data_IF_717105321328
#
_entry.id   IF_717105321328
#
_cell.length_a   1.000
_cell.length_b   1.000
_cell.length_c   1.000
_cell.angle_alpha   90.00
_cell.angle_beta   90.00
_cell.angle_gamma   90.00
#
_symmetry.space_group_name_H-M   'P 1'
#
loop_
_entity.id
_entity.type
_entity.pdbx_description
1 polymer ?
#
# COMPACT_ATOMS: atom_id res chain seq x y z
N UNK A 1 -16.16 37.22 18.32
CA UNK A 1 -16.69 35.96 17.81
C UNK A 1 -15.50 35.52 16.87
N UNK A 2 -14.58 34.91 16.58
CA UNK A 2 -13.75 34.24 15.98
C UNK A 2 -14.56 33.07 14.70
N UNK A 3 -14.15 33.60 13.73
CA UNK A 3 -15.32 32.67 13.12
C UNK A 3 -14.17 31.49 12.87
N UNK A 4 -14.04 30.15 13.73
CA UNK A 4 -13.57 29.56 13.36
C UNK A 4 -14.37 28.18 12.44
N UNK A 5 -13.61 28.92 11.76
CA UNK A 5 -13.26 27.83 10.00
C UNK A 5 -12.69 26.62 10.34
N UNK A 6 -13.73 25.88 10.00
CA UNK A 6 -13.44 24.22 10.08
C UNK A 6 -11.50 24.23 9.11
N UNK A 7 -11.10 24.12 9.63
CA UNK A 7 -9.49 23.55 9.13
C UNK A 7 -10.14 22.17 7.71
N UNK A 8 -9.64 22.49 6.73
CA UNK A 8 -8.98 21.51 5.67
C UNK A 8 -8.55 20.29 6.47
N UNK A 9 -8.85 19.37 6.09
CA UNK A 9 -8.41 17.86 6.58
C UNK A 9 -8.14 17.19 5.47
N UNK A 10 -6.69 16.69 5.77
CA UNK A 10 -6.05 16.19 4.38
C UNK A 10 -5.33 14.91 5.37
N UNK A 11 -5.94 13.78 5.02
CA UNK A 11 -5.24 12.42 5.37
C UNK A 11 -4.09 11.76 4.60
N UNK A 12 -3.22 11.07 5.57
CA UNK A 12 -2.12 10.92 4.37
C UNK A 12 -2.14 9.22 4.94
N UNK A 13 -1.98 8.12 3.67
CA UNK A 13 -1.95 6.92 3.91
C UNK A 13 -0.65 6.65 3.22
N UNK A 14 0.28 6.02 3.94
CA UNK A 14 1.67 5.56 3.09
C UNK A 14 1.49 3.59 3.41
N UNK A 15 1.99 3.44 2.01
CA UNK A 15 2.03 1.91 2.20
C UNK A 15 2.71 1.14 1.02
N UNK A 16 3.05 0.11 0.42
CA UNK A 16 3.50 -0.25 -0.20
C UNK A 16 2.86 -0.32 -1.81
N UNK A 17 1.33 -1.12 -0.81
CA UNK A 17 0.02 -1.08 -2.23
C UNK A 17 0.70 -2.38 -3.53
N UNK A 18 1.55 -3.52 -2.96
CA UNK A 18 2.20 -4.42 -3.91
C UNK A 18 1.50 -5.81 -3.51
N UNK A 19 -0.02 -5.91 -4.14
CA UNK A 19 -0.87 -5.61 -4.87
C UNK A 19 -1.72 -4.64 -3.84
N UNK A 20 -2.29 -3.22 -4.40
CA UNK A 20 -3.71 -3.06 -3.19
C UNK A 20 -4.74 -3.81 -3.45
N UNK A 21 -4.70 -4.23 -2.42
CA UNK A 21 -6.11 -5.25 -1.82
C UNK A 21 -7.04 -4.78 -0.45
N UNK A 22 -8.10 -5.53 -0.44
CA UNK A 22 -9.49 -5.21 0.24
C UNK A 22 -9.16 -4.42 1.88
N UNK A 23 -7.86 -5.17 2.41
CA UNK A 23 -8.07 -4.49 3.41
C UNK A 23 -7.50 -3.07 3.24
N UNK A 24 -6.73 -3.17 2.44
CA UNK A 24 -5.75 -1.06 1.93
C UNK A 24 -7.25 -0.71 1.58
N UNK A 25 -8.01 -1.01 0.47
CA UNK A 25 -9.32 -0.49 -0.34
C UNK A 25 -10.25 0.15 1.31
N UNK A 26 -10.25 -0.57 2.00
CA UNK A 26 -10.93 -0.56 3.39
C UNK A 26 -10.43 0.61 4.21
N UNK A 27 -9.31 0.62 4.44
CA UNK A 27 -8.70 1.84 5.10
C UNK A 27 -8.81 3.42 4.36
N UNK A 28 -8.82 3.42 2.90
CA UNK A 28 -8.69 4.55 1.92
C UNK A 28 -10.11 4.66 1.89
N UNK A 29 -11.53 4.20 2.01
CA UNK A 29 -12.36 4.67 2.40
C UNK A 29 -12.54 5.28 3.10
N UNK A 30 -12.18 4.65 4.36
CA UNK A 30 -12.59 5.11 5.89
C UNK A 30 -11.90 6.35 6.35
N UNK A 31 -10.84 6.91 5.64
CA UNK A 31 -9.63 7.80 5.34
C UNK A 31 -10.40 8.80 4.58
N UNK A 32 -11.26 8.46 3.10
CA UNK A 32 -11.85 9.06 2.75
C UNK A 32 -13.17 9.66 3.24
N UNK A 33 -13.65 9.20 3.79
CA UNK A 33 -14.96 9.74 4.64
C UNK A 33 -14.99 10.31 5.70
N UNK A 34 -13.47 10.63 6.52
CA UNK A 34 -13.37 11.75 7.63
C UNK A 34 -12.59 12.37 6.87
N UNK A 35 -12.21 12.55 5.71
CA UNK A 35 -11.48 14.04 5.58
C UNK A 35 -11.95 14.60 4.33
N UNK A 36 -10.95 15.91 3.45
CA UNK A 36 -11.85 16.45 2.72
C UNK A 36 -11.09 16.07 1.63
N UNK A 37 -9.78 15.36 1.42
CA UNK A 37 -8.80 14.68 0.84
C UNK A 37 -7.81 13.69 1.10
N UNK A 38 -7.34 12.57 0.30
CA UNK A 38 -6.65 11.46 0.80
C UNK A 38 -5.04 11.76 0.30
N UNK A 39 -3.95 11.80 0.52
CA UNK A 39 -3.20 11.22 -0.05
C UNK A 39 -2.30 10.05 0.22
N UNK A 40 -2.40 9.43 -1.03
CA UNK A 40 -1.51 7.95 -0.53
C UNK A 40 -0.38 8.03 -1.51
N UNK A 41 0.59 7.45 -0.26
CA UNK A 41 2.02 7.44 -0.75
C UNK A 41 2.42 6.06 -0.81
N UNK A 42 3.16 6.30 -1.97
CA UNK A 42 3.26 4.05 -2.63
C UNK A 42 4.97 4.41 -1.89
N UNK A 43 5.48 3.32 -0.94
CA UNK A 43 6.49 3.36 -0.70
C UNK A 43 7.59 2.51 -2.21
N UNK A 44 8.56 2.37 -1.66
CA UNK A 44 9.72 1.74 -2.47
C UNK A 44 9.92 1.53 -3.82
N UNK A 45 9.31 2.97 -4.34
CA UNK A 45 9.30 3.43 -5.80
C UNK A 45 10.90 2.97 -6.21
N UNK A 46 12.27 3.11 -5.60
CA UNK A 46 13.46 2.95 -6.26
C UNK A 46 13.66 1.56 -6.05
N UNK A 47 13.11 0.61 -5.70
CA UNK A 47 13.63 -0.78 -5.88
C UNK A 47 13.21 -1.62 -7.10
N UNK A 48 14.23 -2.34 -7.58
CA UNK A 48 13.72 -3.38 -8.80
C UNK A 48 12.74 -4.27 -9.03
N UNK A 49 12.32 -4.95 -9.70
CA UNK A 49 11.03 -5.98 -9.85
C UNK A 49 11.68 -7.04 -9.24
N UNK A 50 11.01 -7.36 -8.48
CA UNK A 50 11.39 -8.94 -7.94
C UNK A 50 10.11 -9.35 -7.31
N UNK A 51 10.06 -10.47 -6.59
CA UNK A 51 8.72 -11.15 -5.90
C UNK A 51 8.30 -10.23 -4.79
N UNK A 52 9.05 -9.64 -4.49
CA UNK A 52 8.50 -8.65 -2.84
C UNK A 52 7.97 -7.54 -3.41
N UNK A 53 8.26 -6.98 -4.63
CA UNK A 53 8.32 -5.94 -5.42
C UNK A 53 7.73 -5.95 -6.91
N UNK A 54 6.93 -6.57 -7.09
CA UNK A 54 6.72 -7.05 -8.52
C UNK A 54 6.36 -5.81 -9.91
N UNK A 55 5.73 -4.33 -8.87
CA UNK A 55 5.03 -3.85 -9.89
C UNK A 55 5.30 -2.33 -9.85
N UNK A 56 5.68 -1.43 -10.59
CA UNK A 56 6.27 -0.30 -10.60
C UNK A 56 5.44 0.71 -9.49
N UNK A 57 5.56 1.61 -9.67
CA UNK A 57 4.66 3.06 -8.71
C UNK A 57 3.81 3.67 -9.88
N UNK A 58 3.97 3.24 -11.24
CA UNK A 58 3.05 4.00 -11.72
C UNK A 58 2.02 2.82 -12.26
N UNK A 59 2.28 1.48 -12.12
CA UNK A 59 1.17 0.74 -11.82
C UNK A 59 0.56 0.10 -10.68
N UNK A 60 1.40 0.36 -10.02
CA UNK A 60 0.39 0.59 -8.34
C UNK A 60 -0.48 1.81 -8.37
N UNK A 61 0.04 2.94 -8.79
CA UNK A 61 -0.88 4.23 -8.98
C UNK A 61 -2.21 4.09 -9.54
N UNK A 62 -1.57 3.69 -10.78
CA UNK A 62 -2.75 3.25 -11.83
C UNK A 62 -4.19 2.87 -11.05
N UNK A 63 -3.67 1.25 -9.93
CA UNK A 63 -4.66 0.76 -9.49
C UNK A 63 -5.06 1.49 -8.52
N UNK A 64 -4.62 2.13 -7.45
CA UNK A 64 -5.32 3.28 -6.83
C UNK A 64 -6.19 4.77 -7.09
N UNK A 65 -5.92 4.77 -8.18
CA UNK A 65 -6.47 5.95 -8.83
C UNK A 65 -7.83 5.92 -9.77
N UNK A 66 -7.79 4.52 -10.23
CA UNK A 66 -9.07 3.38 -11.03
C UNK A 66 -9.81 3.12 -9.95
N UNK A 67 -9.58 2.40 -8.88
CA UNK A 67 -10.22 1.94 -7.50
C UNK A 67 -11.30 3.54 -7.44
N UNK A 68 -10.01 4.45 -6.99
CA UNK A 68 -10.75 5.63 -6.19
C UNK A 68 -11.80 6.62 -7.02
N UNK A 69 -11.38 6.89 -8.45
CA UNK A 69 -12.38 6.84 -9.10
C UNK A 69 -13.85 6.33 -9.58
N UNK A 70 -13.65 5.04 -9.93
CA UNK A 70 -15.14 4.12 -9.22
C UNK A 70 -15.31 4.48 -8.27
N UNK A 71 -15.09 5.14 -7.02
CA UNK A 71 -15.96 4.79 -5.80
C UNK A 71 -15.58 6.39 -5.57
N UNK A 72 -15.63 7.44 -6.54
CA UNK A 72 -16.17 8.88 -6.03
C UNK A 72 -14.86 8.94 -5.05
N UNK A 73 -13.98 8.64 -4.54
CA UNK A 73 -13.09 9.36 -3.67
C UNK A 73 -11.83 10.29 -4.32
N UNK A 74 -11.79 11.40 -3.74
CA UNK A 74 -11.11 12.40 -3.54
C UNK A 74 -9.76 12.07 -3.11
N UNK A 75 -8.72 11.27 -4.28
CA UNK A 75 -7.62 10.70 -3.86
C UNK A 75 -6.67 11.13 -4.63
N UNK A 76 -5.27 11.77 -4.14
CA UNK A 76 -3.93 12.14 -4.57
C UNK A 76 -3.11 10.78 -4.47
N UNK A 77 -1.96 10.58 -5.65
CA UNK A 77 -1.59 9.58 -5.48
C UNK A 77 -0.44 10.13 -5.84
N UNK A 78 1.50 9.79 -4.65
CA UNK A 78 2.36 10.02 -5.13
C UNK A 78 3.47 9.18 -4.50
N UNK A 79 4.81 8.85 -5.45
CA UNK A 79 5.50 8.03 -5.36
C UNK A 79 6.57 8.52 -3.71
N UNK A 80 6.81 7.81 -2.45
CA UNK A 80 8.33 7.80 -1.90
C UNK A 80 9.27 7.29 -2.16
N UNK A 81 10.62 7.56 -2.27
CA UNK A 81 11.31 6.90 -2.16
C UNK A 81 11.74 6.25 -0.81
N UNK A 82 12.69 5.09 -0.95
CA UNK A 82 12.66 4.62 0.00
C UNK A 82 14.50 5.26 0.72
N UNK A 83 15.11 5.03 2.02
CA UNK A 83 16.39 5.72 2.12
C UNK A 83 16.73 4.57 3.34
N UNK A 84 17.41 3.48 2.80
CA UNK A 84 17.55 2.16 4.00
C UNK A 84 18.83 2.97 4.83
N UNK A 85 18.75 2.32 6.05
CA UNK A 85 19.11 3.07 7.23
C UNK A 85 19.14 4.39 7.38
N UNK A 86 18.36 5.03 6.92
CA UNK A 86 18.00 6.84 7.02
C UNK A 86 16.63 6.98 7.71
N UNK A 87 16.26 6.66 8.53
CA UNK A 87 14.81 7.39 8.77
C UNK A 87 14.58 8.48 9.01
N UNK A 88 15.61 9.38 8.98
CA UNK A 88 15.24 10.70 8.87
C UNK A 88 14.97 11.53 7.69
N UNK A 89 16.25 10.99 6.51
CA UNK A 89 15.83 11.29 5.24
C UNK A 89 14.49 10.82 4.49
N UNK A 90 14.51 9.30 5.22
CA UNK A 90 12.47 8.86 4.47
C UNK A 90 11.53 10.28 5.20
N UNK A 91 11.75 10.46 6.62
CA UNK A 91 10.97 11.33 7.24
C UNK A 91 11.10 12.55 6.21
N UNK A 92 11.95 13.39 6.09
CA UNK A 92 12.19 14.98 5.39
C UNK A 92 11.30 14.25 4.27
N UNK A 93 11.54 13.36 3.22
CA UNK A 93 10.91 13.14 1.79
C UNK A 93 9.27 13.09 1.99
N UNK A 94 9.30 12.81 2.82
CA UNK A 94 7.71 12.40 3.04
C UNK A 94 6.97 13.78 3.32
N UNK A 95 7.46 14.50 4.46
CA UNK A 95 7.07 15.85 4.68
C UNK A 95 6.93 16.88 3.50
N UNK A 96 8.35 16.74 2.50
CA UNK A 96 8.44 17.48 1.65
C UNK A 96 7.29 16.96 0.44
N UNK A 97 7.26 15.95 0.29
CA UNK A 97 6.14 15.64 -0.61
C UNK A 97 4.49 15.70 -0.05
N UNK A 98 4.25 15.55 1.15
CA UNK A 98 3.08 16.06 2.13
C UNK A 98 3.25 17.82 1.67
N UNK A 99 4.09 18.73 1.62
CA UNK A 99 3.60 19.94 1.57
C UNK A 99 3.75 20.60 -0.26
N UNK A 100 4.35 19.98 -0.56
CA UNK A 100 4.55 20.01 -2.53
C UNK A 100 2.89 19.28 -2.62
N UNK A 101 2.11 18.19 -2.38
CA UNK A 101 0.49 18.73 -2.81
C UNK A 101 -0.21 19.62 -2.11
N UNK A 102 0.14 19.98 -0.71
CA UNK A 102 -0.35 21.14 -0.52
C UNK A 102 -0.31 22.37 -0.74
N UNK A 103 0.44 22.81 -1.43
CA UNK A 103 1.28 24.11 -2.40
C UNK A 103 0.53 23.94 -3.90
N UNK A 104 0.92 23.06 -4.00
CA UNK A 104 0.83 23.16 -5.89
C UNK A 104 -0.14 22.61 -6.10
N UNK A 105 -0.63 21.43 -5.89
CA UNK A 105 -1.79 20.40 -6.34
C UNK A 105 -3.35 21.34 -5.54
N UNK A 106 -3.53 21.24 -4.00
CA UNK A 106 -4.34 21.42 -3.13
C UNK A 106 -4.34 23.18 -3.10
N UNK A 107 -3.71 24.13 -3.39
CA UNK A 107 -3.53 25.53 -3.23
C UNK A 107 -3.65 25.95 -2.07
N UNK A 108 -3.49 24.91 -1.08
CA UNK A 108 -3.79 25.63 0.75
C UNK A 108 -2.20 26.01 0.60
N UNK A 109 -2.66 26.83 2.29
CA UNK A 109 -1.46 27.09 3.29
C UNK A 109 -1.88 26.12 4.00
N UNK A 110 -0.70 25.46 4.27
CA UNK A 110 -0.24 23.97 5.19
C UNK A 110 -0.59 24.67 7.07
N UNK A 111 -0.43 25.50 6.91
CA UNK A 111 -1.02 26.00 8.78
C UNK A 111 -2.77 26.46 8.92
N UNK A 112 -3.11 26.22 7.63
CA UNK A 112 -4.86 25.97 7.54
C UNK A 112 -4.97 24.48 7.45
N UNK A 113 -4.37 23.28 7.40
CA UNK A 113 -4.53 22.26 7.47
C UNK A 113 -4.38 21.34 8.24
N UNK A 114 -5.39 20.54 8.88
CA UNK A 114 -5.62 19.45 10.02
C UNK A 114 -4.74 18.11 9.02
N UNK A 115 -3.49 17.75 9.28
CA UNK A 115 -2.59 16.85 8.46
C UNK A 115 -3.46 15.54 9.54
N UNK A 116 -4.14 14.51 9.33
CA UNK A 116 -3.92 12.99 9.77
C UNK A 116 -3.28 12.31 8.72
N UNK A 117 -2.42 10.80 9.67
CA UNK A 117 -1.84 10.03 8.90
C UNK A 117 -2.45 8.79 9.82
N UNK A 118 -3.22 7.68 8.75
CA UNK A 118 -3.77 6.94 8.94
C UNK A 118 -2.94 5.00 8.32
N UNK A 119 -3.31 4.42 8.75
CA UNK A 119 -2.87 2.83 8.80
C UNK A 119 -3.79 1.42 9.57
N UNK A 120 -3.42 0.73 9.75
CA UNK A 120 -4.17 0.04 10.33
C UNK A 120 -3.18 -0.94 11.55
N UNK A 121 -3.51 -0.76 12.83
CA UNK A 121 -2.52 -1.01 14.07
C UNK A 121 -2.56 -2.49 13.52
N UNK A 122 -2.06 -3.11 12.81
CA UNK A 122 -1.58 -4.41 13.20
C UNK A 122 -0.44 -5.57 13.20
N UNK A 123 0.83 -4.53 12.79
CA UNK A 123 1.88 -4.68 13.15
C UNK A 123 3.36 -4.05 13.34
N UNK A 124 4.29 -4.54 13.40
CA UNK A 124 5.40 -3.54 13.75
C UNK A 124 5.66 -2.89 12.06
N UNK A 125 4.80 -3.50 11.18
CA UNK A 125 4.98 -2.80 10.10
C UNK A 125 4.70 -1.04 10.10
N UNK A 126 3.90 -0.75 11.05
CA UNK A 126 3.21 0.42 11.01
C UNK A 126 3.95 1.12 12.30
N UNK A 127 5.13 0.69 12.49
CA UNK A 127 5.90 1.56 13.39
C UNK A 127 6.56 3.16 13.23
N UNK A 128 6.51 3.41 11.54
CA UNK A 128 6.43 4.67 11.00
C UNK A 128 5.60 5.94 11.87
N UNK A 129 3.93 5.34 11.74
CA UNK A 129 3.25 6.32 12.71
C UNK A 129 3.49 7.19 13.60
N UNK A 130 4.27 6.49 14.38
CA UNK A 130 5.51 7.24 15.55
C UNK A 130 6.43 8.20 14.97
N UNK A 131 6.80 8.38 13.95
CA UNK A 131 8.31 9.48 13.00
C UNK A 131 7.08 10.67 12.94
N UNK A 132 6.12 10.75 13.02
CA UNK A 132 5.10 11.89 12.92
C UNK A 132 4.17 12.40 13.96
N UNK A 133 4.71 12.60 14.95
CA UNK A 133 4.04 13.56 16.33
C UNK A 133 3.43 14.25 15.87
N UNK A 134 3.68 15.69 15.12
CA UNK A 134 2.62 16.63 14.57
C UNK A 134 1.53 16.03 13.74
N UNK A 135 1.33 15.52 13.53
CA UNK A 135 0.01 14.47 12.72
C UNK A 135 -1.09 13.99 13.56
N UNK A 136 -2.47 14.23 13.45
CA UNK A 136 -3.01 13.27 14.51
C UNK A 136 -3.14 11.74 13.59
N UNK A 137 -3.46 11.35 14.76
CA UNK A 137 -3.24 9.88 14.16
C UNK A 137 -4.75 9.13 13.98
N UNK A 138 -5.03 8.59 12.89
CA UNK A 138 -6.35 8.67 12.52
C UNK A 138 -6.18 6.90 12.23
N UNK A 139 -6.18 6.00 13.16
CA UNK A 139 -5.97 4.48 13.17
C UNK A 139 -7.08 3.83 13.30
N UNK A 140 -7.23 2.56 11.83
CA UNK A 140 -8.49 1.80 11.73
C UNK A 140 -8.43 1.03 12.73
N UNK A 141 -9.37 0.79 13.68
CA UNK A 141 -9.76 -0.21 14.30
C UNK A 141 -9.84 -1.71 13.64
N UNK A 142 -9.28 -2.56 13.97
CA UNK A 142 -8.73 -4.04 13.94
C UNK A 142 -10.33 -4.77 13.53
N UNK A 143 -11.32 -4.23 14.37
CA UNK A 143 -12.80 -5.23 14.61
C UNK A 143 -13.23 -4.96 13.25
N UNK A 144 -12.91 -3.65 12.56
CA UNK A 144 -13.55 -3.74 11.17
C UNK A 144 -12.52 -4.87 10.41
N UNK A 145 -14.09 -6.27 9.76
CA UNK A 145 -13.98 -6.98 9.17
C UNK A 145 -12.57 -7.53 8.01
N UNK A 146 -11.57 -7.10 7.94
CA UNK A 146 -10.42 -7.12 7.21
C UNK A 146 -9.92 -8.57 7.72
N UNK A 147 -9.87 -9.61 7.47
CA UNK A 147 -9.60 -10.87 7.17
C UNK A 147 -8.21 -10.80 8.03
N UNK A 148 -7.60 -11.20 8.81
CA UNK A 148 -6.44 -11.73 9.31
C UNK A 148 -5.61 -12.25 8.27
N UNK A 149 -6.21 -12.81 7.00
CA UNK A 149 -5.22 -13.67 6.00
C UNK A 149 -5.23 -12.03 4.90
N UNK A 150 -5.52 -11.34 4.95
CA UNK A 150 -5.52 -10.59 3.86
C UNK A 150 -4.35 -9.31 3.52
N UNK A 151 -2.93 -9.93 3.13
CA UNK A 151 -1.99 -9.02 3.06
C UNK A 151 -1.41 -9.13 1.62
N UNK A 152 -0.90 -8.39 1.37
CA UNK A 152 -0.62 -8.42 0.05
C UNK A 152 0.75 -9.68 0.11
N UNK A 153 1.04 -10.26 0.95
CA UNK A 153 2.21 -11.30 0.82
C UNK A 153 1.40 -12.66 -0.01
N UNK A 154 0.02 -12.71 0.81
CA UNK A 154 -0.66 -13.39 0.60
C UNK A 154 -1.39 -13.98 -0.74
N UNK A 155 -1.43 -12.15 -1.51
CA UNK A 155 -2.25 -12.44 -2.77
C UNK A 155 -0.99 -12.34 -3.71
N UNK A 156 0.30 -12.30 -3.48
CA UNK A 156 1.56 -12.03 -4.19
C UNK A 156 1.87 -14.16 -4.41
N UNK A 157 1.72 -14.86 -3.23
CA UNK A 157 1.66 -16.07 -2.77
C UNK A 157 0.95 -16.83 -3.54
N UNK A 158 -0.20 -16.32 -3.87
CA UNK A 158 -1.26 -17.06 -4.57
C UNK A 158 -1.09 -16.80 -6.12
N UNK A 159 -0.85 -15.51 -5.96
CA UNK A 159 -0.75 -15.17 -7.95
C UNK A 159 0.29 -15.48 -8.50
N UNK A 160 1.40 -15.53 -8.14
CA UNK A 160 2.94 -16.38 -8.71
C UNK A 160 3.36 -17.63 -8.24
N UNK A 161 2.81 -18.27 -7.19
CA UNK A 161 2.74 -19.38 -6.90
C UNK A 161 1.69 -20.45 -6.78
N UNK A 162 0.38 -19.98 -6.79
CA UNK A 162 -0.95 -20.78 -6.45
C UNK A 162 -0.59 -21.33 -4.87
N UNK A 163 -0.18 -20.34 -4.24
CA UNK A 163 0.03 -21.36 -2.68
C UNK A 163 -0.44 -20.59 -1.83
N UNK A 164 -1.27 -21.16 -0.60
CA UNK A 164 -2.16 -20.52 -0.11
C UNK A 164 -1.78 -21.20 1.60
N UNK A 165 -2.02 -20.49 2.49
CA UNK A 165 -1.24 -21.21 3.85
C UNK A 165 -0.34 -22.22 3.77
N UNK A 166 0.61 -22.03 2.82
CA UNK A 166 1.51 -23.03 2.65
C UNK A 166 1.36 -24.38 2.35
N UNK A 167 -0.14 -24.54 1.28
CA UNK A 167 -0.81 -25.66 0.67
C UNK A 167 -0.28 -24.77 -1.00
N UNK A 168 -0.25 -25.78 -2.29
CA UNK A 168 -0.51 -26.12 -3.29
C UNK A 168 -1.77 -25.59 -3.51
N UNK A 169 -2.72 -24.87 -3.97
CA UNK A 169 -3.94 -24.60 -4.67
C UNK A 169 -4.05 -24.78 -6.62
N UNK A 170 -5.22 -25.10 -6.96
CA UNK A 170 -5.59 -25.20 -8.07
C UNK A 170 -6.25 -23.82 -8.85
N UNK A 171 -6.08 -23.74 -10.22
CA UNK A 171 -5.80 -22.00 -10.47
C UNK A 171 -7.37 -21.60 -10.15
N UNK A 172 -8.52 -22.86 -10.16
CA UNK A 172 -10.12 -21.80 -9.75
C UNK A 172 -10.05 -21.51 -8.46
N UNK A 173 -9.38 -22.54 -7.35
CA UNK A 173 -9.35 -22.12 -5.98
C UNK A 173 -8.43 -20.35 -5.91
N UNK A 174 -7.30 -20.74 -6.65
CA UNK A 174 -6.71 -19.21 -6.66
C UNK A 174 -7.32 -17.86 -6.90
N UNK A 175 -8.29 -17.99 -8.35
CA UNK A 175 -8.84 -16.79 -8.87
C UNK A 175 -10.16 -16.84 -7.73
N UNK A 176 -10.58 -17.86 -7.39
CA UNK A 176 -11.55 -17.06 -5.82
C UNK A 176 -11.26 -16.69 -5.59
N UNK A 177 -9.54 -16.98 -4.23
CA UNK A 177 -9.55 -16.45 -3.11
C UNK A 177 -8.73 -14.93 -3.76
N UNK A 178 -8.37 -14.35 -4.96
CA UNK A 178 -7.66 -13.31 -5.63
C UNK A 178 -9.06 -12.36 -6.20
N UNK A 179 -10.16 -12.86 -6.56
CA UNK A 179 -11.23 -12.37 -6.11
C UNK A 179 -11.84 -12.10 -5.11
N UNK A 180 -11.99 -12.62 -3.86
CA UNK A 180 -12.13 -12.57 -2.68
C UNK A 180 -11.46 -11.28 -1.86
N UNK A 181 -10.24 -11.42 -2.71
CA UNK A 181 -8.73 -10.67 -1.54
C UNK A 181 -8.75 -9.42 -1.94
N UNK A 182 -9.34 -8.96 -3.78
CA UNK A 182 -8.43 -7.97 -3.87
C UNK A 182 -9.78 -6.80 -5.02
N UNK A 183 -9.84 -5.92 -4.78
CA UNK A 183 -10.69 -4.77 -5.49
C UNK A 183 -10.70 -5.51 -7.31
N UNK A 184 -11.84 -4.90 -7.97
CA UNK A 184 -11.62 -5.25 -9.23
C UNK A 184 -10.65 -4.87 -10.33
N UNK A 185 -10.48 -3.79 -9.89
CA UNK A 185 -9.08 -3.36 -10.54
C UNK A 185 -7.87 -3.74 -10.09
N UNK A 186 -8.18 -4.81 -8.97
CA UNK A 186 -6.53 -5.04 -8.84
C UNK A 186 -6.61 -6.34 -9.76
N UNK A 187 -7.66 -7.36 -10.01
CA UNK A 187 -7.84 -8.20 -10.64
C UNK A 187 -7.89 -8.29 -12.41
N UNK A 188 -8.66 -6.93 -12.82
CA UNK A 188 -8.60 -6.45 -13.90
C UNK A 188 -6.78 -6.01 -14.18
N UNK A 189 -5.97 -5.44 -13.28
CA UNK A 189 -4.59 -5.31 -13.78
C UNK A 189 -3.69 -6.66 -14.02
N UNK A 190 -4.07 -7.39 -12.47
CA UNK A 190 -3.41 -8.96 -12.43
C UNK A 190 -3.48 -9.61 -14.12
N UNK A 191 -4.46 -9.51 -14.00
CA UNK A 191 -4.40 -10.52 -15.42
C UNK A 191 -3.90 -9.82 -17.05
N UNK A 192 -4.33 -8.35 -16.93
CA UNK A 192 -3.33 -7.63 -17.93
C UNK A 192 -1.37 -7.69 -18.01
N UNK A 193 -1.23 -7.87 -16.35
CA UNK A 193 0.21 -8.51 -15.95
C UNK A 193 0.43 -9.57 -16.59
N UNK A 194 -0.63 -10.36 -16.29
CA UNK A 194 -0.42 -12.32 -16.83
C UNK A 194 0.52 -12.62 -18.61
N UNK A 195 -0.30 -11.43 -19.14
CA UNK A 195 0.17 -11.53 -20.52
C UNK A 195 1.60 -11.01 -21.07
N UNK A 196 2.08 -10.05 -19.98
CA UNK A 196 3.33 -9.16 -20.09
C UNK A 196 4.79 -10.60 -20.14
N UNK A 197 5.61 -10.36 -19.92
CA UNK A 197 6.94 -10.75 -20.05
C UNK A 197 7.41 -11.12 -18.78
N UNK A 198 7.19 -9.96 -17.79
CA UNK A 198 7.76 -9.76 -16.45
C UNK A 198 7.10 -11.11 -15.84
N UNK A 199 5.81 -11.29 -15.97
CA UNK A 199 5.01 -12.55 -15.21
C UNK A 199 5.83 -13.43 -15.26
N UNK A 200 6.12 -13.89 -16.28
CA UNK A 200 6.93 -15.24 -16.37
C UNK A 200 8.31 -15.43 -15.78
N UNK A 201 8.87 -14.45 -15.37
CA UNK A 201 10.20 -14.29 -14.61
C UNK A 201 9.91 -14.30 -13.40
N UNK A 202 8.97 -13.75 -13.03
CA UNK A 202 8.19 -13.44 -11.91
C UNK A 202 8.26 -14.35 -11.29
N UNK A 203 7.14 -15.62 -11.87
CA UNK A 203 6.97 -16.97 -11.11
C UNK A 203 7.78 -17.26 -10.47
N UNK A 204 9.12 -17.55 -11.97
CA UNK A 204 9.75 -18.37 -12.02
C UNK A 204 10.80 -18.43 -10.82
N UNK A 205 11.46 -16.87 -10.01
CA UNK A 205 11.69 -16.04 -9.42
C UNK A 205 11.24 -16.18 -7.79
N UNK A 206 9.75 -16.47 -7.85
CA UNK A 206 8.80 -16.60 -6.60
C UNK A 206 9.14 -18.00 -6.21
N UNK A 207 9.05 -19.00 -7.62
CA UNK A 207 9.20 -20.31 -6.99
C UNK A 207 10.07 -20.86 -6.74
N UNK A 208 11.17 -20.14 -6.98
CA UNK A 208 12.81 -20.61 -6.99
C UNK A 208 12.78 -20.42 -5.34
N UNK A 209 12.83 -19.04 -5.10
CA UNK A 209 12.96 -18.45 -3.69
C UNK A 209 12.19 -19.50 -2.26
N UNK A 210 10.72 -19.91 -2.72
CA UNK A 210 9.44 -20.57 -2.08
C UNK A 210 10.57 -22.26 -2.04
N UNK A 211 10.94 -22.60 -3.18
CA UNK A 211 11.75 -24.13 -2.67
C UNK A 211 12.76 -23.95 -2.25
N UNK A 212 13.89 -22.65 -2.36
CA UNK A 212 15.25 -23.26 -2.33
C UNK A 212 16.02 -21.94 -0.89
N UNK A 213 15.21 -20.58 -0.65
CA UNK A 213 15.51 -19.69 -0.23
C UNK A 213 14.56 -19.79 1.16
N UNK A 214 13.38 -19.89 1.27
CA UNK A 214 12.17 -20.32 2.30
C UNK A 214 12.39 -21.76 3.40
N UNK A 215 13.26 -22.48 3.13
CA UNK A 215 13.53 -23.56 4.02
C UNK A 215 14.39 -22.77 4.60
N UNK A 216 15.21 -22.20 4.39
CA UNK A 216 17.17 -21.85 5.36
C UNK A 216 16.90 -20.13 5.81
N UNK A 217 15.30 -19.71 5.99
CA UNK A 217 15.19 -18.26 6.16
C UNK A 217 16.13 -18.01 7.64
N UNK A 218 15.40 -19.14 8.30
CA UNK A 218 15.50 -19.12 9.82
C UNK A 218 16.84 -19.60 10.63
N UNK A 219 17.86 -20.13 9.45
CA UNK A 219 19.11 -20.44 9.87
C UNK A 219 20.05 -19.26 9.95
N UNK A 220 20.79 -19.46 11.32
CA UNK A 220 21.99 -18.15 11.37
C UNK A 220 23.03 -18.49 10.50
N UNK A 221 23.04 -17.31 10.04
CA UNK A 221 24.06 -17.27 8.89
C UNK A 221 26.01 -17.77 9.75
N UNK A 222 25.86 -18.72 9.30
CA UNK A 222 27.59 -18.74 9.92
C UNK A 222 28.53 -17.73 8.82
N UNK A 223 28.93 -17.03 9.69
CA UNK A 223 30.06 -15.92 8.46
C UNK A 223 31.45 -16.64 8.69
#
# INVERSE_FOLDING_TARGET
MQNDKRKFVLTVYIGRFSPFHNGQAGVLKRAASTSDSVLVLIGSINNARNPKNPWTVDERASVIRKFSQRQGLNVTVRGIRDFPYNDQLWIANVHKTINEVIIEELKLNPSEIDIRITGADRDSSTFYLKFFPSFTLDLVDENMEVSRFLTATNVREIYFGKTFNKKQIDSQEAELLLTSFVPIETIQFLKDFEEGEEYGRLSEEHMFNVKYREPYKDLPYEV
#
